data_IF_216195129822
#
_entry.id   IF_216195129822
#
_cell.length_a   1.000
_cell.length_b   1.000
_cell.length_c   1.000
_cell.angle_alpha   90.00
_cell.angle_beta   90.00
_cell.angle_gamma   90.00
#
_symmetry.space_group_name_H-M   'P 1'
#
loop_
_entity.id
_entity.type
_entity.pdbx_description
1 polymer ?
#
# COMPACT_ATOMS: atom_id res chain seq x y z
N UNK A 1 -6.64 -53.73 40.80
CA UNK A 1 -6.27 -53.68 39.39
C UNK A 1 -6.93 -53.42 38.32
N UNK A 2 -7.09 -52.29 37.60
CA UNK A 2 -5.77 -51.58 37.38
C UNK A 2 -6.49 -50.40 36.60
N UNK A 3 -5.79 -49.10 36.91
CA UNK A 3 -5.86 -47.55 36.89
C UNK A 3 -5.84 -47.44 35.32
N UNK A 4 -6.18 -47.21 34.15
CA UNK A 4 -5.74 -46.83 32.86
C UNK A 4 -6.48 -45.10 33.24
N UNK A 5 -5.24 -44.54 33.31
CA UNK A 5 -4.66 -42.96 33.35
C UNK A 5 -5.10 -42.87 31.71
N UNK A 6 -5.65 -42.44 30.81
CA UNK A 6 -5.59 -41.73 29.74
C UNK A 6 -5.46 -40.50 29.56
N UNK A 7 -3.73 -40.12 30.01
CA UNK A 7 -3.74 -38.71 29.45
C UNK A 7 -3.50 -38.52 28.16
N UNK A 8 -4.87 -37.38 27.51
CA UNK A 8 -4.94 -37.37 26.27
C UNK A 8 -3.72 -35.71 26.04
N UNK A 9 -3.07 -35.67 25.82
CA UNK A 9 -1.74 -35.04 25.63
C UNK A 9 -2.63 -34.34 24.57
N UNK A 10 -3.26 -32.90 24.92
CA UNK A 10 -3.83 -31.63 24.18
C UNK A 10 -2.83 -31.17 23.43
N UNK A 11 -2.84 -31.83 22.57
CA UNK A 11 -1.91 -30.94 21.59
C UNK A 11 -2.34 -29.69 20.79
N UNK A 12 -1.74 -28.56 21.95
CA UNK A 12 -2.32 -27.01 21.81
C UNK A 12 -0.72 -26.93 20.12
N UNK A 13 -1.64 -27.53 19.27
CA UNK A 13 -0.79 -26.27 18.06
C UNK A 13 -0.66 -24.84 18.35
N UNK A 14 -0.06 -24.56 19.04
CA UNK A 14 -0.09 -23.30 18.91
C UNK A 14 0.64 -22.78 17.28
N UNK A 15 -0.96 -22.41 16.98
CA UNK A 15 -0.46 -21.44 15.56
C UNK A 15 0.58 -20.39 16.16
N UNK A 16 1.71 -20.30 16.03
CA UNK A 16 2.41 -19.21 15.89
C UNK A 16 1.53 -18.00 15.12
N UNK A 17 1.19 -17.53 15.75
CA UNK A 17 0.38 -16.04 14.28
C UNK A 17 1.26 -15.12 14.38
N UNK A 18 2.09 -15.47 12.75
CA UNK A 18 2.90 -14.85 11.93
C UNK A 18 2.38 -13.07 12.75
N UNK A 19 2.94 -12.40 13.41
CA UNK A 19 2.43 -10.91 13.46
C UNK A 19 2.89 -9.90 12.08
N UNK A 20 1.57 -9.07 11.56
CA UNK A 20 2.34 -8.12 11.17
C UNK A 20 3.53 -7.29 11.81
N UNK A 21 4.43 -6.68 10.28
CA UNK A 21 5.71 -6.29 10.58
C UNK A 21 5.88 -4.87 10.40
N UNK A 22 6.79 -3.95 10.42
CA UNK A 22 6.73 -2.56 9.79
C UNK A 22 8.20 -2.04 9.81
N UNK A 23 8.85 -2.17 9.25
CA UNK A 23 10.03 -2.40 9.33
C UNK A 23 11.16 -1.57 8.32
N UNK A 24 11.72 -0.47 8.46
CA UNK A 24 12.57 0.14 7.95
C UNK A 24 13.83 -0.78 7.18
N UNK A 25 13.98 -0.67 5.90
CA UNK A 25 14.99 -1.62 5.04
C UNK A 25 16.06 -0.86 5.50
N UNK A 26 17.02 -1.69 5.64
CA UNK A 26 18.44 -1.18 5.68
C UNK A 26 19.55 -2.38 5.82
N UNK A 27 20.78 -2.51 5.62
CA UNK A 27 22.16 -3.11 4.99
C UNK A 27 22.11 -4.02 6.64
N UNK A 28 22.17 -3.69 7.94
CA UNK A 28 22.04 -4.33 8.62
C UNK A 28 20.85 -5.83 9.03
N UNK A 29 19.64 -5.44 9.04
CA UNK A 29 18.26 -5.83 8.40
C UNK A 29 17.89 -7.05 7.40
N UNK A 30 18.56 -6.64 6.26
CA UNK A 30 18.11 -7.13 5.22
C UNK A 30 18.38 -8.22 5.15
N UNK A 31 19.26 -9.16 5.75
CA UNK A 31 18.97 -11.06 5.38
C UNK A 31 17.93 -11.53 6.10
N UNK A 32 17.58 -10.70 7.14
CA UNK A 32 16.35 -11.31 8.09
C UNK A 32 14.70 -10.84 7.86
N UNK A 33 14.98 -9.74 6.67
CA UNK A 33 13.61 -9.65 5.89
C UNK A 33 12.86 -10.45 4.81
N UNK A 34 11.82 -10.54 4.96
CA UNK A 34 10.79 -10.84 3.90
C UNK A 34 10.36 -9.94 2.63
N UNK A 35 11.67 -9.08 2.20
CA UNK A 35 10.92 -7.87 1.48
C UNK A 35 10.91 -8.64 -0.12
N UNK A 36 10.32 -7.84 -1.15
CA UNK A 36 9.55 -8.30 -2.61
C UNK A 36 11.67 -8.44 -3.37
N UNK A 37 11.74 -9.96 -4.06
CA UNK A 37 12.74 -10.57 -4.47
C UNK A 37 12.24 -10.58 -5.46
N UNK A 38 13.36 -10.57 -6.56
CA UNK A 38 12.84 -10.55 -8.23
C UNK A 38 13.86 -9.70 -8.55
N UNK A 39 13.81 -9.57 -10.47
CA UNK A 39 14.32 -9.33 -11.57
C UNK A 39 14.48 -7.99 -11.32
N UNK A 40 12.87 -7.02 -10.86
CA UNK A 40 12.59 -5.81 -11.03
C UNK A 40 12.40 -5.16 -9.65
N UNK A 41 13.01 -5.33 -8.24
CA UNK A 41 12.35 -5.06 -7.01
C UNK A 41 13.05 -3.62 -7.20
N UNK A 42 12.08 -2.43 -6.92
CA UNK A 42 12.61 -1.15 -7.15
C UNK A 42 12.93 -0.76 -5.68
N UNK A 43 12.76 -1.22 -4.42
CA UNK A 43 13.27 -1.16 -3.57
C UNK A 43 14.46 -0.90 -3.06
N UNK A 44 14.80 0.00 -2.15
CA UNK A 44 16.12 0.63 -1.54
C UNK A 44 16.01 0.52 -0.27
N UNK A 45 17.75 0.85 0.34
CA UNK A 45 17.75 1.32 1.45
C UNK A 45 16.75 2.79 2.31
N UNK A 46 16.47 2.52 3.27
CA UNK A 46 15.33 3.48 3.75
C UNK A 46 14.07 3.45 3.66
N UNK A 47 13.64 2.62 2.40
CA UNK A 47 12.33 2.33 2.25
C UNK A 47 11.67 1.50 3.27
N UNK A 48 10.22 1.49 3.22
CA UNK A 48 9.81 0.79 4.46
C UNK A 48 8.44 -0.41 4.33
N UNK A 49 9.22 -1.70 4.46
CA UNK A 49 8.30 -2.62 4.68
C UNK A 49 7.61 -3.05 5.64
N UNK A 50 6.03 -3.35 5.24
CA UNK A 50 4.84 -4.14 5.78
C UNK A 50 4.89 -5.41 5.01
N UNK A 51 4.96 -6.15 5.85
CA UNK A 51 5.41 -7.43 6.22
C UNK A 51 4.24 -8.75 6.71
N UNK A 52 3.84 -10.01 6.11
CA UNK A 52 2.72 -10.87 7.48
C UNK A 52 3.02 -11.75 6.01
N UNK A 53 2.08 -13.43 6.78
CA UNK A 53 2.30 -14.23 6.43
C UNK A 53 1.48 -14.26 5.05
N UNK A 54 0.64 -13.42 4.51
CA UNK A 54 0.34 -13.61 3.15
C UNK A 54 1.17 -13.03 1.92
N UNK A 55 1.53 -11.63 2.21
CA UNK A 55 2.29 -10.19 1.43
C UNK A 55 3.18 -9.85 1.75
N UNK A 56 4.14 -9.05 0.84
CA UNK A 56 4.68 -8.46 1.35
C UNK A 56 4.91 -6.99 0.69
N UNK A 57 4.92 -5.52 0.87
CA UNK A 57 4.72 -4.64 0.62
C UNK A 57 5.63 -3.12 0.73
N UNK A 58 6.53 -2.74 -0.29
CA UNK A 58 7.55 -1.24 0.24
C UNK A 58 6.49 -0.46 -0.53
N UNK A 59 7.04 0.47 0.79
CA UNK A 59 6.41 2.09 0.52
C UNK A 59 7.22 2.50 0.76
N UNK A 60 7.90 3.49 -0.65
CA UNK A 60 8.61 4.35 -0.97
C UNK A 60 9.27 5.46 0.52
N UNK A 61 10.56 5.44 0.63
CA UNK A 61 10.77 6.12 1.74
C UNK A 61 10.26 7.80 1.60
N UNK A 62 9.76 8.46 2.21
CA UNK A 62 8.69 9.50 2.28
C UNK A 62 9.40 10.88 1.98
N UNK A 63 10.33 11.09 0.93
CA UNK A 63 11.41 12.02 0.60
C UNK A 63 11.17 12.57 -0.83
N UNK A 64 11.08 14.14 -1.12
CA UNK A 64 11.02 14.47 -3.21
C UNK A 64 11.76 13.71 -3.72
N UNK A 65 13.20 13.42 -3.53
CA UNK A 65 13.68 12.34 -4.43
C UNK A 65 13.97 11.24 -4.43
N UNK A 66 13.31 10.71 -4.12
CA UNK A 66 12.97 9.42 -4.01
C UNK A 66 11.95 8.63 -5.37
N UNK A 67 12.71 8.10 -6.33
CA UNK A 67 12.14 7.53 -7.63
C UNK A 67 12.73 6.08 -7.68
N UNK A 68 11.55 5.18 -7.77
CA UNK A 68 11.31 3.83 -7.76
C UNK A 68 12.81 3.44 -8.91
N UNK A 69 12.89 4.15 -10.25
CA UNK A 69 13.70 4.28 -10.72
C UNK A 69 13.64 5.19 -11.97
N UNK A 70 14.53 5.02 -12.75
CA UNK A 70 14.73 6.49 -14.31
C UNK A 70 13.50 6.94 -14.92
N UNK A 71 12.24 5.99 -14.97
CA UNK A 71 11.18 6.51 -15.57
C UNK A 71 9.94 6.33 -14.87
N UNK A 72 10.16 5.91 -13.53
CA UNK A 72 9.03 6.20 -12.28
C UNK A 72 9.59 7.02 -11.11
N UNK A 73 9.13 7.82 -11.36
CA UNK A 73 9.70 9.27 -10.43
C UNK A 73 8.77 9.68 -9.34
N UNK A 74 9.25 10.30 -8.16
CA UNK A 74 8.41 10.89 -7.68
C UNK A 74 7.46 10.12 -6.31
N UNK A 75 7.98 9.20 -5.90
CA UNK A 75 7.14 7.73 -5.44
C UNK A 75 7.62 8.46 -3.98
N UNK A 76 8.10 8.83 -3.45
CA UNK A 76 8.02 9.41 -1.92
C UNK A 76 6.90 9.24 -1.22
N UNK A 77 6.85 7.42 -0.02
CA UNK A 77 5.46 7.34 0.45
C UNK A 77 4.26 6.46 -0.31
N UNK A 78 5.00 6.68 -1.50
CA UNK A 78 3.91 5.72 -2.59
C UNK A 78 4.13 3.93 -2.09
N UNK A 79 3.64 3.22 -2.70
CA UNK A 79 3.74 1.50 -2.79
C UNK A 79 4.55 1.47 -4.19
N UNK A 80 5.18 1.22 -4.02
CA UNK A 80 6.39 0.41 -5.48
C UNK A 80 6.73 -1.13 -5.30
N UNK A 81 7.13 -1.78 -4.51
CA UNK A 81 6.33 -3.59 -4.37
C UNK A 81 5.44 -3.38 -3.64
N UNK A 82 4.39 -4.82 -4.42
CA UNK A 82 3.59 -5.92 -3.66
C UNK A 82 3.25 -7.11 -4.42
N UNK A 83 3.69 -8.09 -3.74
CA UNK A 83 3.89 -9.75 -4.06
C UNK A 83 3.56 -10.54 -2.43
N UNK A 84 2.75 -11.57 -3.22
CA UNK A 84 2.67 -12.89 -2.06
C UNK A 84 4.10 -13.13 -1.67
N UNK A 85 3.75 -13.97 -0.56
CA UNK A 85 5.18 -14.34 -0.05
C UNK A 85 5.25 -16.05 -0.41
N UNK A 86 4.02 -16.83 -0.81
CA UNK A 86 4.36 -18.26 -1.03
C UNK A 86 4.63 -18.28 -2.35
N UNK A 87 4.56 -16.66 -2.91
CA UNK A 87 4.93 -17.11 -4.82
C UNK A 87 5.27 -15.58 -4.76
N UNK A 88 6.83 -15.05 -4.81
CA UNK A 88 6.79 -13.75 -4.66
C UNK A 88 7.38 -13.20 -6.46
N UNK A 89 6.56 -12.46 -6.62
CA UNK A 89 6.60 -12.24 -8.30
C UNK A 89 6.09 -10.16 -8.37
N UNK A 90 6.99 -9.59 -7.67
CA UNK A 90 6.25 -8.45 -8.02
C UNK A 90 6.99 -7.60 -9.62
N UNK A 91 5.58 -6.94 -10.15
CA UNK A 91 5.61 -6.12 -11.06
C UNK A 91 4.80 -4.80 -11.35
N UNK A 92 4.69 -4.43 -9.50
CA UNK A 92 4.28 -3.10 -9.55
C UNK A 92 5.36 -2.39 -10.07
N UNK A 93 5.14 -0.98 -10.69
CA UNK A 93 6.00 -0.13 -10.86
C UNK A 93 5.57 0.58 -9.98
N UNK A 94 4.61 1.41 -9.81
CA UNK A 94 4.11 2.49 -8.48
C UNK A 94 2.45 2.08 -8.46
N UNK A 95 1.91 2.40 -6.90
CA UNK A 95 0.64 2.58 -6.57
C UNK A 95 0.79 4.31 -6.38
N UNK A 96 0.33 5.13 -6.86
CA UNK A 96 -0.03 6.82 -5.96
C UNK A 96 -1.21 7.13 -5.36
N UNK A 97 -0.73 6.88 -4.24
CA UNK A 97 -2.38 7.29 -3.78
C UNK A 97 -2.64 8.78 -3.68
N UNK A 98 -3.55 9.07 -3.93
CA UNK A 98 -4.22 10.66 -3.92
C UNK A 98 -3.92 11.33 -5.27
N UNK A 99 -2.96 10.46 -6.22
CA UNK A 99 -2.39 10.96 -7.60
C UNK A 99 -0.80 11.06 -6.77
N UNK A 100 -0.55 11.04 -6.15
CA UNK A 100 1.19 11.14 -5.69
C UNK A 100 1.34 12.34 -5.39
N UNK A 101 1.20 12.44 -3.85
CA UNK A 101 1.37 14.20 -3.37
C UNK A 101 2.98 14.25 -3.02
N UNK A 102 3.36 15.01 -2.06
CA UNK A 102 4.55 14.84 -1.48
C UNK A 102 4.67 14.63 0.24
N UNK A 103 4.33 12.90 0.30
CA UNK A 103 4.30 12.57 1.57
C UNK A 103 5.38 12.90 2.79
N UNK A 104 5.12 13.04 3.77
CA UNK A 104 6.27 12.98 4.80
C UNK A 104 5.80 12.36 6.13
N UNK A 105 6.54 11.07 6.66
CA UNK A 105 6.27 10.75 7.60
C UNK A 105 5.68 11.47 9.38
N UNK A 106 4.60 10.82 9.72
CA UNK A 106 4.33 11.65 11.10
C UNK A 106 3.67 10.32 12.00
N UNK A 107 4.25 9.60 11.86
CA UNK A 107 4.03 8.63 12.67
C UNK A 107 3.35 7.01 12.50
N UNK A 108 3.64 5.84 13.21
CA UNK A 108 3.09 4.41 13.26
C UNK A 108 2.37 3.86 14.25
N UNK A 109 2.04 3.09 14.40
CA UNK A 109 0.77 2.20 15.19
C UNK A 109 1.25 0.82 15.17
N UNK A 110 1.03 -0.03 16.39
CA UNK A 110 1.03 -0.95 16.74
C UNK A 110 0.19 -1.65 17.44
N UNK A 111 -1.24 -2.20 16.90
CA UNK A 111 -2.52 -2.66 17.35
C UNK A 111 -3.45 -1.11 17.48
N UNK A 112 -3.04 -0.53 17.23
CA UNK A 112 -3.87 1.42 17.48
C UNK A 112 -3.56 1.59 18.26
N UNK A 113 -2.37 1.16 18.77
CA UNK A 113 -1.24 2.16 19.87
C UNK A 113 -0.69 3.11 18.81
N UNK A 114 -0.51 4.35 19.42
CA UNK A 114 0.69 5.34 18.77
C UNK A 114 2.63 4.68 19.31
N UNK A 115 3.46 4.75 18.61
CA UNK A 115 4.57 4.56 19.04
C UNK A 115 5.47 6.07 18.57
N UNK A 116 6.17 6.32 19.48
CA UNK A 116 6.83 7.64 19.14
C UNK A 116 8.35 7.03 18.53
N UNK A 117 8.35 7.02 17.33
CA UNK A 117 9.34 6.54 16.61
C UNK A 117 9.70 8.12 15.54
N UNK A 118 10.82 8.06 15.83
CA UNK A 118 11.64 9.22 14.63
C UNK A 118 11.02 9.13 13.19
N UNK A 119 10.70 7.74 13.18
CA UNK A 119 10.73 7.39 11.24
C UNK A 119 11.70 7.62 10.60
N UNK A 120 12.75 7.28 11.16
CA UNK A 120 14.11 6.83 10.27
C UNK A 120 14.72 5.67 10.69
N UNK A 121 13.99 4.42 11.52
CA UNK A 121 14.27 2.99 11.68
C UNK A 121 13.19 2.59 12.12
N UNK A 122 11.79 2.21 11.34
CA UNK A 122 10.98 1.63 12.37
C UNK A 122 11.61 -0.02 11.98
N UNK A 123 10.76 -0.34 13.08
CA UNK A 123 11.10 -2.45 13.57
C UNK A 123 9.89 -2.33 14.77
N UNK A 124 8.89 -2.71 14.19
CA UNK A 124 7.31 -2.73 14.83
C UNK A 124 7.06 -3.87 14.14
N UNK A 125 5.93 -4.89 15.44
CA UNK A 125 5.60 -5.74 14.81
C UNK A 125 4.38 -5.94 15.74
N UNK A 126 3.28 -6.30 15.59
CA UNK A 126 2.15 -6.73 16.33
C UNK A 126 0.89 -7.62 15.44
N UNK A 127 -0.29 -7.71 16.26
CA UNK A 127 -1.28 -8.20 15.50
C UNK A 127 -1.65 -7.50 14.43
N UNK A 128 -1.70 -5.81 14.48
CA UNK A 128 -1.49 -5.19 12.97
C UNK A 128 -0.69 -4.11 13.73
N UNK A 129 -0.11 -3.39 11.80
CA UNK A 129 0.78 -2.48 12.19
C UNK A 129 0.81 -1.40 11.09
N UNK A 130 0.49 0.22 11.33
CA UNK A 130 0.06 1.11 10.51
C UNK A 130 1.26 2.26 10.19
N UNK A 131 1.53 2.68 9.03
CA UNK A 131 2.40 3.72 8.73
C UNK A 131 1.70 4.81 8.36
N UNK A 132 1.80 6.07 9.06
CA UNK A 132 1.58 7.35 8.68
C UNK A 132 1.96 8.62 8.14
N UNK A 133 1.13 8.72 6.71
CA UNK A 133 1.91 9.73 6.06
C UNK A 133 1.35 11.06 6.29
N UNK A 134 1.96 12.45 5.92
CA UNK A 134 1.31 13.91 5.86
C UNK A 134 1.61 14.37 4.90
N UNK A 135 1.08 15.16 3.55
CA UNK A 135 1.17 15.68 2.76
C UNK A 135 0.65 16.85 3.26
N UNK A 136 1.45 18.30 3.55
CA UNK A 136 0.66 19.36 4.44
C UNK A 136 0.24 20.53 3.51
N UNK A 137 -1.07 20.96 4.17
CA UNK A 137 -1.75 21.97 3.38
C UNK A 137 -1.07 23.47 2.75
N UNK A 138 -1.61 23.87 1.38
CA UNK A 138 -0.42 24.82 1.08
C UNK A 138 -1.39 25.64 0.75
N UNK A 139 -2.01 26.77 -0.20
CA UNK A 139 -2.66 27.79 -0.22
C UNK A 139 -3.19 27.07 -1.76
N UNK A 140 -4.35 27.01 -1.71
CA UNK A 140 -5.33 26.24 -2.42
C UNK A 140 -5.27 25.00 -2.77
N UNK A 141 -4.46 23.91 -2.01
CA UNK A 141 -4.21 22.49 -1.45
C UNK A 141 -4.46 22.33 -0.39
N UNK A 142 -5.06 20.77 -0.51
CA UNK A 142 -5.52 19.87 0.95
C UNK A 142 -4.58 19.93 1.77
N UNK A 143 -4.42 19.84 3.12
CA UNK A 143 -4.04 18.58 3.76
C UNK A 143 -4.62 17.57 3.64
N UNK A 144 -3.06 16.28 3.46
CA UNK A 144 -4.29 14.77 2.99
C UNK A 144 -3.56 14.28 3.77
N UNK A 145 -4.33 13.13 4.85
CA UNK A 145 -3.30 12.32 5.64
C UNK A 145 -3.57 11.14 4.98
N UNK A 146 -2.53 10.14 5.39
CA UNK A 146 -2.50 9.02 4.51
C UNK A 146 -1.88 7.61 5.60
N UNK A 147 -2.67 6.72 5.36
CA UNK A 147 -2.48 5.71 6.26
C UNK A 147 -2.28 4.18 5.37
N UNK A 148 -1.29 3.45 5.79
CA UNK A 148 -1.00 2.14 5.57
C UNK A 148 -1.27 1.21 6.48
N UNK A 149 -2.37 -0.10 6.62
CA UNK A 149 -2.33 -1.07 7.94
C UNK A 149 -2.14 -2.41 6.95
N UNK A 150 -1.36 -3.29 7.97
CA UNK A 150 -1.57 -4.63 7.86
C UNK A 150 -2.02 -4.94 8.47
N UNK A 151 -2.52 -6.35 8.76
CA UNK A 151 -2.64 -7.22 9.83
C UNK A 151 -2.29 -8.67 9.64
N UNK A 152 -1.58 -9.44 10.38
CA UNK A 152 -1.56 -11.02 10.33
C UNK A 152 -2.93 -10.96 9.79
N UNK A 153 -2.62 -12.30 8.78
CA UNK A 153 -3.53 -13.31 7.78
C UNK A 153 -4.05 -12.22 6.88
N UNK A 154 -4.13 -10.87 6.72
CA UNK A 154 -4.40 -9.67 5.48
C UNK A 154 -3.78 -10.36 3.97
N UNK A 155 -4.73 -10.48 3.09
CA UNK A 155 -3.89 -10.92 1.88
C UNK A 155 -4.18 -9.58 1.24
N UNK A 156 -4.55 -8.71 1.41
CA UNK A 156 -4.15 -7.12 1.51
C UNK A 156 -3.67 -6.01 1.91
N UNK A 157 -3.32 -4.86 1.56
CA UNK A 157 -3.12 -4.06 2.13
C UNK A 157 -3.62 -2.92 2.64
N UNK A 158 -4.63 -2.14 3.08
CA UNK A 158 -5.52 -1.69 3.60
C UNK A 158 -4.79 0.08 3.82
N UNK A 159 -5.38 0.48 2.75
CA UNK A 159 -5.13 2.29 2.22
C UNK A 159 -6.38 3.14 2.50
N UNK A 160 -6.17 4.08 3.42
CA UNK A 160 -6.79 5.05 3.53
C UNK A 160 -5.92 6.76 3.48
N UNK A 161 -7.09 7.32 2.47
CA UNK A 161 -6.55 8.81 2.16
C UNK A 161 -7.56 9.84 2.08
N UNK A 162 -7.16 10.47 3.44
CA UNK A 162 -8.53 11.64 3.80
C UNK A 162 -8.18 12.95 3.95
N UNK A 163 -8.57 13.54 3.17
CA UNK A 163 -8.49 14.58 2.64
C UNK A 163 -9.13 15.96 3.76
N UNK A 164 -8.57 17.02 3.99
CA UNK A 164 -9.33 18.09 4.96
C UNK A 164 -8.60 19.34 4.34
N UNK A 165 -9.10 20.52 4.53
CA UNK A 165 -9.52 21.58 4.17
C UNK A 165 -9.10 22.98 5.26
N UNK A 166 -7.25 22.97 6.02
CA UNK A 166 -7.02 24.03 6.60
C UNK A 166 -7.20 25.57 6.02
N UNK A 167 -7.25 25.87 5.02
CA UNK A 167 -7.33 27.13 3.95
C UNK A 167 -8.78 27.70 4.40
N UNK A 168 -8.88 28.76 4.63
CA UNK A 168 -9.87 29.80 4.62
C UNK A 168 -11.08 30.24 3.80
N UNK A 169 -10.25 29.63 2.17
CA UNK A 169 -11.22 28.96 1.49
C UNK A 169 -11.79 28.22 0.82
N UNK A 170 -12.71 27.67 -0.02
CA UNK A 170 -12.83 25.91 -0.75
C UNK A 170 -11.78 26.18 -1.40
N UNK A 171 -11.71 24.66 -1.41
CA UNK A 171 -10.99 24.00 -2.21
C UNK A 171 -11.40 22.70 -3.01
N UNK A 172 -11.16 23.02 -4.45
CA UNK A 172 -12.11 21.45 -5.29
C UNK A 172 -10.96 20.82 -5.44
N UNK A 173 -11.04 19.29 -4.89
CA UNK A 173 -9.97 17.88 -5.29
C UNK A 173 -10.35 17.15 -6.15
N UNK A 174 -9.74 16.45 -6.86
CA UNK A 174 -9.99 15.45 -7.96
C UNK A 174 -9.97 14.57 -6.85
N UNK A 175 -10.64 13.43 -6.01
CA UNK A 175 -10.01 12.47 -5.64
C UNK A 175 -10.36 10.88 -6.60
N UNK A 176 -8.84 10.48 -6.60
CA UNK A 176 -8.08 9.67 -7.38
C UNK A 176 -6.88 9.10 -7.05
N UNK A 177 -6.76 7.79 -7.43
CA UNK A 177 -5.14 6.90 -7.36
C UNK A 177 -4.86 7.10 -8.76
N UNK A 178 -3.25 6.77 -8.69
CA UNK A 178 -3.22 6.28 -9.89
C UNK A 178 -2.05 4.96 -9.98
N UNK A 179 -2.03 3.77 -10.82
CA UNK A 179 -1.48 2.77 -10.44
C UNK A 179 -0.58 2.60 -11.77
N UNK A 180 0.51 2.39 -11.46
CA UNK A 180 1.62 2.10 -13.30
C UNK A 180 1.86 1.10 -12.59
N UNK A 181 1.27 0.20 -13.87
CA UNK A 181 2.02 -1.81 -14.08
C UNK A 181 2.36 -1.61 -15.91
N UNK A 182 3.71 -1.79 -15.77
CA UNK A 182 3.75 -1.38 -17.52
C UNK A 182 4.15 -2.81 -18.25
N UNK A 183 3.91 -2.35 -19.24
CA UNK A 183 4.15 -2.99 -20.58
C UNK A 183 2.90 -3.91 -20.99
N UNK A 184 3.16 -4.86 -20.19
CA UNK A 184 2.16 -5.91 -21.08
C UNK A 184 1.31 -5.93 -19.63
N UNK A 185 0.61 -5.35 -18.54
CA UNK A 185 -0.11 -5.36 -18.02
C UNK A 185 -1.83 -4.65 -18.74
N UNK A 186 -2.99 -5.02 -18.52
CA UNK A 186 -4.36 -5.34 -19.03
C UNK A 186 -4.96 -4.09 -17.60
N UNK A 187 -5.77 -3.37 -18.13
CA UNK A 187 -6.67 -3.13 -16.93
C UNK A 187 -7.94 -3.02 -17.26
N UNK A 188 -9.04 -3.43 -16.00
CA UNK A 188 -10.07 -3.34 -15.97
C UNK A 188 -10.91 -3.35 -15.02
N UNK A 189 -12.17 -2.90 -14.93
CA UNK A 189 -13.23 -2.95 -13.73
C UNK A 189 -14.37 -3.82 -14.03
N UNK A 190 -14.82 -3.82 -12.67
CA UNK A 190 -16.25 -4.87 -12.53
C UNK A 190 -16.92 -3.80 -11.55
N UNK A 191 -18.06 -2.98 -11.77
CA UNK A 191 -18.80 -1.99 -11.23
C UNK A 191 -19.61 -3.23 -10.45
N UNK A 192 -20.25 -4.07 -10.63
CA UNK A 192 -20.66 -5.49 -9.91
C UNK A 192 -20.40 -5.52 -8.37
N UNK A 193 -18.76 -5.86 -9.00
CA UNK A 193 -18.07 -6.28 -7.77
C UNK A 193 -17.38 -5.38 -7.14
N UNK A 194 -17.58 -3.91 -7.81
CA UNK A 194 -16.79 -2.90 -7.25
C UNK A 194 -15.40 -2.88 -6.89
N UNK A 195 -14.98 -3.27 -8.31
CA UNK A 195 -13.28 -3.67 -8.12
C UNK A 195 -12.43 -3.52 -9.42
N UNK A 196 -11.33 -2.85 -9.33
CA UNK A 196 -10.42 -2.40 -10.79
C UNK A 196 -9.42 -3.30 -10.22
N UNK A 197 -8.64 -3.48 -11.22
CA UNK A 197 -8.12 -4.58 -11.69
C UNK A 197 -6.79 -4.17 -12.80
N UNK A 198 -5.62 -4.65 -12.72
CA UNK A 198 -4.74 -4.62 -13.22
C UNK A 198 -3.88 -6.24 -13.57
N UNK A 199 -3.56 -6.90 -14.94
CA UNK A 199 -2.90 -8.07 -14.82
C UNK A 199 -2.41 -8.60 -16.19
N UNK A 200 -1.72 -9.07 -15.73
CA UNK A 200 -0.15 -9.57 -16.64
C UNK A 200 -0.07 -11.56 -16.41
N UNK A 201 -1.09 -12.05 -17.54
CA UNK A 201 -1.06 -13.20 -17.72
C UNK A 201 0.33 -13.78 -18.13
N UNK A 202 1.32 -13.17 -18.74
CA UNK A 202 2.65 -13.82 -19.16
C UNK A 202 3.49 -13.91 -18.08
N UNK A 203 3.03 -12.78 -16.84
CA UNK A 203 4.14 -13.30 -15.30
C UNK A 203 3.25 -13.86 -14.20
N UNK A 204 1.64 -14.14 -14.43
CA UNK A 204 0.50 -14.40 -13.70
C UNK A 204 0.42 -13.66 -12.93
N UNK A 205 0.44 -12.33 -12.63
CA UNK A 205 0.58 -11.37 -11.30
C UNK A 205 -0.85 -10.45 -11.80
N UNK A 206 -1.38 -10.63 -10.58
CA UNK A 206 -2.70 -9.43 -10.81
C UNK A 206 -2.92 -8.34 -9.82
N UNK A 207 -2.76 -7.21 -9.56
CA UNK A 207 -3.30 -6.48 -8.76
C UNK A 207 -4.97 -5.71 -8.83
N UNK A 208 -5.28 -5.65 -8.02
CA UNK A 208 -6.63 -5.22 -7.61
C UNK A 208 -6.79 -3.85 -6.37
N UNK A 209 -7.36 -3.40 -6.81
CA UNK A 209 -8.12 -1.84 -6.08
C UNK A 209 -9.77 -2.54 -5.70
N UNK A 210 -10.22 -2.66 -4.72
CA UNK A 210 -11.71 -2.86 -3.60
C UNK A 210 -11.52 -1.55 -2.70
N UNK A 211 -12.58 -0.96 -3.13
CA UNK A 211 -13.02 0.20 -2.26
C UNK A 211 -13.73 0.04 -1.40
N UNK A 212 -13.25 0.77 -0.13
CA UNK A 212 -14.69 0.41 0.86
C UNK A 212 -15.06 1.69 1.01
N UNK A 213 -16.37 0.98 1.35
CA UNK A 213 -17.74 2.32 1.58
C UNK A 213 -17.56 3.62 0.35
N UNK A 214 -17.60 3.01 -0.58
CA UNK A 214 -17.97 3.73 -1.71
C UNK A 214 -17.65 3.10 -3.18
N UNK A 215 -17.97 3.50 -4.12
CA UNK A 215 -17.99 3.08 -6.14
C UNK A 215 -16.71 3.74 -6.42
N UNK A 216 -16.02 2.41 -7.30
CA UNK A 216 -14.89 2.76 -8.28
C UNK A 216 -15.99 3.04 -9.36
N UNK A 217 -14.97 4.72 -9.76
CA UNK A 217 -15.21 5.08 -11.24
C UNK A 217 -14.13 4.77 -12.44
N UNK A 218 -14.19 4.09 -12.99
CA UNK A 218 -12.93 3.90 -14.19
C UNK A 218 -12.97 4.75 -15.15
N UNK A 219 -12.25 5.61 -14.45
CA UNK A 219 -11.88 7.10 -15.43
C UNK A 219 -11.30 7.20 -16.70
N UNK A 220 -10.77 5.98 -17.51
CA UNK A 220 -10.60 5.37 -18.57
C UNK A 220 -11.18 4.08 -18.94
N UNK A 221 -11.48 3.79 -20.11
CA UNK A 221 -12.16 2.93 -20.55
C UNK A 221 -11.46 1.48 -20.43
N UNK A 222 -11.89 0.19 -19.99
CA UNK A 222 -11.37 -0.85 -19.79
C UNK A 222 -10.17 -1.31 -21.29
N UNK A 223 -9.12 -1.11 -21.03
CA UNK A 223 -8.46 -1.76 -21.86
C UNK A 223 -7.84 -3.04 -22.12
N UNK A 224 -8.63 -3.84 -23.24
CA UNK A 224 -8.20 -4.87 -23.55
C UNK A 224 -6.96 -4.60 -24.61
N UNK A 225 -5.71 -3.97 -24.59
CA UNK A 225 -5.05 -4.34 -24.96
C UNK A 225 -3.53 -3.88 -23.93
N UNK A 226 -2.24 -4.40 -23.76
CA UNK A 226 -1.05 -3.66 -23.11
C UNK A 226 -1.01 -1.78 -23.09
N UNK A 227 -0.46 -1.15 -22.14
CA UNK A 227 -0.22 0.35 -22.59
C UNK A 227 1.03 0.39 -22.63
N UNK A 228 1.15 1.73 -23.16
CA UNK A 228 2.91 1.92 -23.35
C UNK A 228 3.36 2.50 -22.11
N UNK A 229 4.38 2.12 -21.69
CA UNK A 229 5.62 1.89 -20.83
C UNK A 229 5.61 3.19 -20.20
N UNK A 230 4.54 3.77 -19.94
CA UNK A 230 4.73 5.41 -18.99
C UNK A 230 3.05 5.81 -19.25
N UNK A 231 2.42 5.38 -18.85
CA UNK A 231 1.33 6.03 -18.61
C UNK A 231 0.32 5.37 -17.23
N UNK A 232 0.12 5.77 -15.94
CA UNK A 232 -0.90 5.21 -15.07
C UNK A 232 -2.21 5.57 -15.57
N UNK A 233 -2.61 4.26 -15.13
CA UNK A 233 -3.92 3.78 -15.01
C UNK A 233 -4.96 4.95 -13.58
N UNK A 234 -5.58 6.18 -14.18
CA UNK A 234 -6.20 6.63 -13.25
C UNK A 234 -7.80 5.90 -12.90
N UNK A 235 -7.87 6.13 -11.77
CA UNK A 235 -9.34 5.78 -11.31
C UNK A 235 -9.87 6.75 -10.11
N UNK A 236 -11.12 6.79 -10.12
CA UNK A 236 -11.74 7.78 -9.06
C UNK A 236 -12.30 6.99 -8.33
N UNK A 237 -12.99 7.36 -7.06
CA UNK A 237 -13.22 6.67 -6.01
C UNK A 237 -14.52 7.48 -5.56
N UNK A 238 -15.90 7.26 -5.25
CA UNK A 238 -16.90 7.59 -4.76
C UNK A 238 -17.93 8.57 -5.91
N UNK A 239 -17.60 9.84 -6.27
CA UNK A 239 -17.99 10.67 -6.97
C UNK A 239 -17.39 10.87 -8.16
N UNK A 240 -17.53 10.94 -9.34
CA UNK A 240 -16.85 11.23 -10.46
C UNK A 240 -16.46 13.21 -10.56
N UNK A 241 -15.46 13.18 -10.75
CA UNK A 241 -14.86 14.37 -10.92
C UNK A 241 -14.47 15.27 -9.62
N UNK A 242 -14.51 17.07 -9.52
CA UNK A 242 -13.86 17.36 -8.41
C UNK A 242 -15.12 17.23 -7.14
N UNK A 243 -14.50 17.28 -5.78
CA UNK A 243 -15.65 17.77 -4.72
C UNK A 243 -14.71 18.65 -4.26
N UNK A 244 -16.02 19.51 -3.71
CA UNK A 244 -15.37 20.83 -3.04
C UNK A 244 -15.53 20.72 -1.30
N UNK A 245 -14.34 20.36 -0.83
CA UNK A 245 -13.41 20.73 0.29
C UNK A 245 -13.95 21.97 0.99
N UNK A 246 -14.91 22.30 1.83
CA UNK A 246 -15.44 23.55 2.46
C UNK A 246 -14.40 23.69 3.73
N UNK A 247 -13.84 24.91 4.17
CA UNK A 247 -12.97 25.49 5.01
C UNK A 247 -13.41 24.67 6.74
N UNK A 248 -12.36 24.13 6.85
CA UNK A 248 -12.71 23.34 8.32
C UNK A 248 -11.87 21.82 8.55
#
# INVERSE_FOLDING_TARGET
MWHILLILAAFFCAVQAEAAELVTITEENLAGLAVPDGKESDWIFGDTLLVNDKISAVVAASRPSRHANMTVRNVGGCVIDLTQREKPNDQLSCFYPGGGFSYKFVGATVDGVEVLDSGLRLALQGASVSLRLRADAEAGRPQVDLTYTLRDGDDCLQIATRYSNPNPDPISVEVRDLVRADRTFVSGADQRRNVIWWDDVFFEQTYAIIPVGCDILFADEPVEKPRPVRAPVRYDVGKAGAITLEPG
#
